data_IF_886737658370
#
_entry.id   IF_886737658370
#
_cell.length_a   1.000
_cell.length_b   1.000
_cell.length_c   1.000
_cell.angle_alpha   90.00
_cell.angle_beta   90.00
_cell.angle_gamma   90.00
#
_symmetry.space_group_name_H-M   'P 1'
#
loop_
_entity.id
_entity.type
_entity.pdbx_description
1 polymer ?
#
# COMPACT_ATOMS: atom_id res chain seq x y z
N UNK A 1 -8.11 -15.22 -2.58
CA UNK A 1 -8.99 -15.48 -1.68
C UNK A 1 -8.79 -16.54 -0.67
N UNK A 2 -8.13 -16.55 0.82
CA UNK A 2 -8.02 -17.26 1.31
C UNK A 2 -8.87 -18.76 1.22
N UNK A 3 -8.30 -20.06 1.43
CA UNK A 3 -9.11 -21.19 1.14
C UNK A 3 -10.18 -21.31 2.66
N UNK A 4 -11.35 -21.67 2.08
CA UNK A 4 -12.08 -22.52 2.77
C UNK A 4 -13.53 -21.43 2.94
N UNK A 5 -12.98 -19.93 2.84
CA UNK A 5 -14.12 -19.06 3.36
C UNK A 5 -15.31 -18.49 1.95
N UNK A 6 -16.53 -18.82 3.03
CA UNK A 6 -17.81 -18.38 1.94
C UNK A 6 -18.42 -17.17 2.35
N UNK A 7 -18.34 -15.74 3.82
CA UNK A 7 -18.72 -15.29 4.04
C UNK A 7 -18.24 -14.25 3.20
N UNK A 8 -18.34 -12.61 3.62
CA UNK A 8 -18.29 -11.77 2.95
C UNK A 8 -16.78 -11.33 3.98
N UNK A 9 -15.54 -10.64 2.68
CA UNK A 9 -14.24 -10.73 3.30
C UNK A 9 -13.96 -9.32 3.08
N UNK A 10 -13.45 -8.66 4.23
CA UNK A 10 -12.40 -7.22 3.69
C UNK A 10 -11.50 -7.44 2.64
N UNK A 11 -11.49 -6.61 1.47
CA UNK A 11 -10.44 -6.74 0.85
C UNK A 11 -9.45 -5.56 1.55
N UNK A 12 -7.99 -6.21 1.27
CA UNK A 12 -6.57 -5.27 1.29
C UNK A 12 -6.56 -5.13 -0.20
N UNK A 13 -6.49 -3.90 -0.70
CA UNK A 13 -5.80 -3.56 -2.12
C UNK A 13 -4.39 -4.01 -1.98
N UNK A 14 -4.06 -4.38 -2.95
CA UNK A 14 -2.43 -4.74 -2.92
C UNK A 14 -2.44 -3.75 -4.36
N UNK A 15 -1.54 -2.92 -4.40
CA UNK A 15 -0.51 -2.32 -5.55
C UNK A 15 0.68 -2.70 -5.76
N UNK A 16 1.16 -2.32 -6.90
CA UNK A 16 2.93 -3.61 -7.13
C UNK A 16 3.50 -1.42 -6.96
N UNK A 17 4.69 -2.36 -6.86
CA UNK A 17 5.78 -1.28 -7.66
C UNK A 17 6.22 -1.51 -8.85
N UNK A 18 6.58 0.00 -9.29
CA UNK A 18 7.02 0.47 -10.35
C UNK A 18 7.37 -1.01 -11.35
N UNK A 19 7.56 -1.44 -12.82
CA UNK A 19 7.49 -2.33 -13.31
C UNK A 19 6.88 -3.54 -13.22
N UNK A 20 5.74 -3.53 -11.86
CA UNK A 20 5.34 -4.52 -11.84
C UNK A 20 3.95 -4.81 -12.42
N UNK A 21 2.30 -5.29 -11.74
CA UNK A 21 1.25 -5.35 -12.52
C UNK A 21 0.59 -5.77 -11.10
N UNK A 22 -0.32 -6.10 -11.76
CA UNK A 22 -1.52 -7.16 -10.26
C UNK A 22 -0.94 -8.78 -10.06
N UNK A 23 -0.34 -8.75 -10.95
CA UNK A 23 0.18 -10.56 -10.49
C UNK A 23 1.19 -10.64 -8.75
N UNK A 24 1.94 -9.33 -8.78
CA UNK A 24 3.02 -9.22 -8.24
C UNK A 24 2.79 -9.50 -7.26
N UNK A 25 1.85 -9.49 -5.88
CA UNK A 25 1.45 -10.23 -4.80
C UNK A 25 1.61 -11.44 -5.07
N UNK A 26 1.18 -12.13 -5.75
CA UNK A 26 1.24 -13.94 -5.87
C UNK A 26 3.25 -14.02 -6.22
N UNK A 27 3.63 -13.18 -7.11
CA UNK A 27 5.13 -13.36 -7.17
C UNK A 27 5.92 -13.19 -5.58
N UNK A 28 5.39 -12.50 -4.49
CA UNK A 28 5.55 -12.34 -3.51
C UNK A 28 5.44 -13.49 -2.20
N UNK A 29 4.30 -13.84 -2.66
CA UNK A 29 3.95 -15.21 -2.02
C UNK A 29 2.42 -14.99 -1.07
N UNK A 30 2.27 -13.59 -1.68
CA UNK A 30 0.84 -13.07 -0.79
C UNK A 30 -0.45 -14.57 -0.37
N UNK A 31 -0.40 -15.30 -1.35
CA UNK A 31 -1.51 -16.54 -1.36
C UNK A 31 -0.89 -17.77 -0.13
N UNK A 32 0.25 -18.15 -0.35
CA UNK A 32 0.93 -18.72 0.90
C UNK A 32 0.62 -18.23 2.34
N UNK A 33 1.12 -16.79 2.17
CA UNK A 33 0.75 -16.45 3.63
C UNK A 33 -0.50 -15.74 3.83
N UNK A 34 -1.80 -15.43 3.06
CA UNK A 34 -3.14 -16.04 3.07
C UNK A 34 -3.36 -17.18 4.25
N UNK A 35 -2.95 -17.91 3.35
CA UNK A 35 -3.55 -19.45 3.58
C UNK A 35 -2.73 -20.11 5.34
N UNK A 36 -1.76 -19.56 5.00
CA UNK A 36 -1.23 -19.68 6.42
C UNK A 36 -1.64 -19.28 7.77
N UNK A 37 -2.13 -18.44 7.36
CA UNK A 37 -3.18 -17.15 8.48
C UNK A 37 -4.32 -18.01 8.88
N UNK A 38 -5.17 -18.44 7.88
CA UNK A 38 -6.20 -19.05 8.02
C UNK A 38 -5.95 -20.24 9.06
N UNK A 39 -4.83 -21.00 8.67
CA UNK A 39 -4.44 -22.77 9.50
C UNK A 39 -4.25 -22.00 10.85
N UNK A 40 -3.74 -20.84 10.66
CA UNK A 40 -2.97 -20.38 12.65
C UNK A 40 -4.23 -19.63 13.20
N UNK A 41 -6.12 -19.57 12.89
CA UNK A 41 -7.03 -19.26 13.34
C UNK A 41 -6.90 -17.72 13.23
N UNK A 42 -5.94 -16.82 12.74
CA UNK A 42 -6.38 -15.44 12.29
C UNK A 42 -7.74 -14.95 11.35
N UNK A 43 -8.12 -13.61 11.54
CA UNK A 43 -9.62 -13.39 10.69
C UNK A 43 -8.97 -13.57 9.05
N UNK A 44 -9.60 -13.81 8.43
CA UNK A 44 -9.48 -14.09 6.58
C UNK A 44 -9.80 -12.79 6.01
N UNK A 45 -9.21 -12.54 5.39
CA UNK A 45 -9.48 -10.88 4.24
C UNK A 45 -9.07 -11.90 2.89
N UNK A 46 -9.44 -10.81 1.84
CA UNK A 46 -9.59 -10.95 0.52
C UNK A 46 -8.52 -10.13 0.37
N UNK A 47 -7.13 -10.16 -0.63
CA UNK A 47 -6.52 -9.67 -1.19
C UNK A 47 -6.80 -9.43 -2.88
N UNK A 48 -6.68 -7.99 -3.01
CA UNK A 48 -7.05 -7.54 -4.63
C UNK A 48 -5.85 -7.16 -5.05
N UNK A 49 -5.01 -7.46 -5.81
CA UNK A 49 -3.48 -7.01 -6.61
C UNK A 49 -4.36 -6.28 -7.93
N UNK A 50 -3.63 -4.91 -8.23
CA UNK A 50 -4.47 -3.89 -9.45
C UNK A 50 -3.18 -3.80 -10.45
N UNK A 51 -3.54 -4.02 -11.54
CA UNK A 51 -2.61 -3.22 -12.11
C UNK A 51 -2.84 -1.79 -12.97
N UNK A 52 -1.88 -0.59 -12.16
CA UNK A 52 -2.11 0.58 -11.82
C UNK A 52 -1.25 1.17 -13.53
N UNK A 53 -0.59 0.37 -13.98
CA UNK A 53 1.25 1.09 -14.86
C UNK A 53 1.96 1.73 -14.10
N UNK A 54 2.79 2.38 -14.46
CA UNK A 54 3.55 3.04 -13.87
C UNK A 54 3.21 4.67 -13.67
N UNK A 55 2.20 4.91 -13.58
CA UNK A 55 1.69 6.46 -13.27
C UNK A 55 1.90 6.73 -11.62
N UNK A 56 2.52 5.89 -11.15
CA UNK A 56 2.49 6.31 -8.90
C UNK A 56 0.86 6.62 -8.73
N UNK A 57 -0.49 6.01 -8.91
CA UNK A 57 -1.21 6.06 -8.25
C UNK A 57 -2.26 7.38 -8.34
N UNK A 58 -2.01 8.00 -8.76
CA UNK A 58 -2.24 9.31 -9.15
C UNK A 58 -2.97 9.88 -10.76
N UNK A 59 -3.78 11.06 -10.82
CA UNK A 59 -3.73 11.84 -12.09
C UNK A 59 -2.62 12.17 -12.95
N UNK A 60 -2.66 11.83 -13.61
CA UNK A 60 -2.06 12.79 -14.58
C UNK A 60 -1.76 13.49 -16.24
N UNK A 61 -1.47 14.25 -15.95
CA UNK A 61 -1.76 15.12 -17.19
C UNK A 61 -1.73 14.77 -18.43
N UNK A 62 -0.88 13.37 -18.63
CA UNK A 62 -1.43 12.76 -19.71
C UNK A 62 -2.79 11.98 -19.78
N UNK A 63 -3.93 12.13 -18.96
CA UNK A 63 -5.13 11.44 -18.84
C UNK A 63 -5.30 10.95 -18.02
N UNK A 64 -4.29 9.79 -17.95
CA UNK A 64 -4.06 8.53 -16.52
C UNK A 64 -4.38 8.74 -15.33
N UNK A 65 -5.14 8.12 -14.45
CA UNK A 65 -5.72 8.07 -13.16
C UNK A 65 -5.87 6.92 -12.50
N UNK A 66 -4.69 5.96 -11.76
CA UNK A 66 -4.67 4.80 -11.49
C UNK A 66 -5.43 5.26 -10.12
N UNK A 67 -4.95 6.18 -9.42
CA UNK A 67 -6.01 6.55 -8.05
C UNK A 67 -7.82 6.43 -7.82
N UNK A 68 -8.28 7.18 -9.23
CA UNK A 68 -9.43 7.33 -9.66
C UNK A 68 -9.88 5.75 -9.88
N UNK A 69 -9.02 5.05 -10.57
CA UNK A 69 -9.71 4.25 -10.99
C UNK A 69 -9.58 2.54 -9.91
N UNK A 70 -8.64 3.13 -8.48
CA UNK A 70 -8.90 2.15 -7.57
C UNK A 70 -10.39 2.75 -6.83
N UNK A 71 -10.23 3.86 -6.91
CA UNK A 71 -10.91 4.37 -5.31
C UNK A 71 -12.24 4.36 -5.54
N UNK A 72 -12.79 4.98 -7.15
CA UNK A 72 -14.07 5.15 -7.88
C UNK A 72 -14.79 4.13 -8.93
N UNK A 73 -13.82 3.04 -9.16
CA UNK A 73 -14.38 1.74 -10.23
C UNK A 73 -14.29 0.86 -9.41
N UNK A 74 -12.90 0.27 -9.00
CA UNK A 74 -12.53 -0.90 -8.25
C UNK A 74 -13.80 -1.16 -7.10
N UNK A 75 -13.23 -0.41 -5.76
CA UNK A 75 -14.27 -0.90 -4.87
C UNK A 75 -15.73 -0.51 -5.07
N UNK A 76 -16.71 0.56 -5.86
CA UNK A 76 -17.84 -0.35 -5.80
C UNK A 76 -18.11 -1.75 -6.86
N UNK A 77 -17.08 -2.23 -7.67
CA UNK A 77 -16.80 -3.43 -8.13
C UNK A 77 -17.08 -4.77 -7.79
N UNK A 78 -15.87 -4.34 -6.32
CA UNK A 78 -16.02 -5.18 -5.17
C UNK A 78 -17.16 -5.19 -4.17
N UNK A 79 -17.68 -4.18 -4.01
CA UNK A 79 -19.05 -4.53 -3.31
C UNK A 79 -19.95 -4.65 -4.17
N UNK A 80 -20.35 -4.80 -5.38
CA UNK A 80 -21.28 -5.58 -6.48
C UNK A 80 -20.78 -7.20 -6.51
N UNK A 81 -19.99 -7.46 -6.48
CA UNK A 81 -19.39 -9.13 -6.02
C UNK A 81 -19.02 -9.55 -4.56
N UNK A 82 -19.80 -9.09 -3.88
CA UNK A 82 -20.06 -9.05 -2.07
C UNK A 82 -19.16 -9.10 -1.50
N UNK A 83 -18.03 -8.08 -1.45
CA UNK A 83 -17.34 -8.16 -0.89
C UNK A 83 -17.79 -6.77 0.43
N UNK A 84 -17.04 -7.25 1.58
CA UNK A 84 -17.51 -5.90 2.71
C UNK A 84 -16.14 -4.45 2.31
N UNK A 85 -16.46 -3.94 1.81
CA UNK A 85 -16.19 -2.69 0.92
C UNK A 85 -16.44 -1.41 1.83
N UNK A 86 -17.00 -1.48 3.21
CA UNK A 86 -17.26 -0.45 4.58
C UNK A 86 -16.17 0.23 5.15
N UNK A 87 -15.00 -0.76 5.17
CA UNK A 87 -13.57 -0.56 5.37
C UNK A 87 -13.09 -1.26 4.70
N UNK A 88 -11.75 -0.60 4.07
CA UNK A 88 -11.08 -1.52 2.85
C UNK A 88 -9.15 -1.77 3.75
N UNK A 89 -8.43 -2.50 3.51
CA UNK A 89 -6.68 -2.22 3.48
C UNK A 89 -5.94 -1.66 2.32
N UNK A 90 -4.72 -1.47 3.17
CA UNK A 90 -4.31 -1.00 1.31
C UNK A 90 -2.57 -1.71 1.79
N UNK A 91 -2.42 -2.20 0.96
CA UNK A 91 -0.66 -3.28 1.05
C UNK A 91 -0.10 -2.89 -0.14
N UNK A 92 1.09 -2.31 -0.05
CA UNK A 92 2.26 -2.23 -1.27
C UNK A 92 3.49 -1.88 -1.26
N UNK A 93 4.06 -1.96 -2.67
CA UNK A 93 5.56 -2.33 -2.20
C UNK A 93 6.58 -1.01 -3.15
N UNK A 94 7.10 -0.10 -2.82
CA UNK A 94 7.87 0.38 -3.60
C UNK A 94 7.01 1.82 -4.37
N UNK A 95 6.98 2.08 -5.35
CA UNK A 95 5.44 2.70 -6.17
C UNK A 95 4.30 2.58 -5.73
N UNK A 96 4.14 1.46 -5.32
CA UNK A 96 2.94 0.79 -4.61
C UNK A 96 2.68 1.03 -3.31
N UNK A 97 3.58 1.29 -2.62
CA UNK A 97 3.92 1.39 -0.92
C UNK A 97 3.70 3.08 -0.68
N UNK A 98 3.94 4.31 -2.11
CA UNK A 98 3.19 5.43 -1.88
C UNK A 98 2.02 5.45 -2.17
N UNK A 99 1.79 4.32 -3.31
CA UNK A 99 0.03 4.32 -3.86
C UNK A 99 -0.82 4.26 -2.10
N UNK A 100 -0.35 3.10 -1.49
CA UNK A 100 -1.04 2.85 -0.12
C UNK A 100 -1.30 3.98 0.79
N UNK A 101 -0.34 4.49 0.94
CA UNK A 101 -0.61 5.83 1.60
C UNK A 101 -1.41 7.06 1.16
N UNK A 102 -0.79 7.21 -0.15
CA UNK A 102 -1.98 8.21 -1.10
C UNK A 102 -3.49 7.78 -0.77
N UNK A 103 -3.67 6.50 -1.80
CA UNK A 103 -4.59 6.20 -1.67
C UNK A 103 -5.93 6.14 -0.16
N UNK A 104 -4.62 4.99 0.29
CA UNK A 104 -5.49 4.88 1.48
C UNK A 104 -5.63 6.90 2.67
N UNK A 105 -5.12 7.97 2.76
CA UNK A 105 -5.60 8.79 2.74
C UNK A 105 -6.56 9.57 2.28
N UNK A 106 -6.59 9.71 0.93
CA UNK A 106 -7.68 10.28 0.53
C UNK A 106 -8.96 9.22 0.63
N UNK A 107 -9.51 8.04 0.73
CA UNK A 107 -10.57 7.30 1.15
C UNK A 107 -10.75 7.58 2.51
N UNK A 108 -9.67 7.87 3.33
CA UNK A 108 -10.46 8.88 4.70
C UNK A 108 -10.15 7.76 5.60
N UNK A 109 -10.27 7.96 7.18
CA UNK A 109 -9.75 7.19 8.41
C UNK A 109 -10.83 6.53 8.25
N UNK A 110 -12.40 7.03 8.19
CA UNK A 110 -13.55 6.34 8.84
C UNK A 110 -13.79 5.17 7.59
N UNK A 111 -13.01 5.17 6.48
CA UNK A 111 -13.20 4.04 5.44
C UNK A 111 -11.95 3.16 5.40
N UNK A 112 -10.69 3.58 5.89
CA UNK A 112 -9.33 3.15 5.76
C UNK A 112 -9.02 2.34 7.00
N UNK A 113 -9.17 0.78 6.91
CA UNK A 113 -9.25 -0.20 7.70
C UNK A 113 -7.59 -0.07 8.50
N UNK A 114 -6.59 -0.15 7.15
CA UNK A 114 -5.10 0.01 7.64
C UNK A 114 -4.30 0.09 6.51
N UNK A 115 -3.32 0.71 6.27
CA UNK A 115 -2.09 0.76 5.29
C UNK A 115 -0.95 0.33 5.87
N UNK A 116 -0.27 -0.51 4.64
CA UNK A 116 0.64 -1.56 4.74
C UNK A 116 1.92 -1.09 4.05
N UNK A 117 2.84 -0.30 4.21
CA UNK A 117 3.59 0.72 3.09
C UNK A 117 5.12 0.39 3.09
N UNK A 118 5.72 -0.67 2.59
CA UNK A 118 6.65 -1.38 2.42
C UNK A 118 7.44 -1.16 1.44
N UNK A 119 8.83 -0.38 1.55
CA UNK A 119 9.79 0.13 0.92
C UNK A 119 9.08 1.02 0.31
N UNK A 120 8.22 2.22 0.80
CA UNK A 120 7.35 3.48 -0.06
C UNK A 120 8.31 4.10 -0.74
N UNK A 121 7.88 4.13 -2.41
CA UNK A 121 8.71 5.40 -3.09
C UNK A 121 8.38 6.41 -2.92
N UNK A 122 9.01 7.01 -1.51
CA UNK A 122 9.26 8.52 -1.30
C UNK A 122 9.85 9.47 -1.23
N UNK A 123 9.70 10.83 -1.65
CA UNK A 123 10.98 11.84 -2.44
C UNK A 123 10.42 12.76 -0.88
N UNK A 124 11.08 13.33 -0.64
CA UNK A 124 11.87 14.72 0.79
C UNK A 124 11.43 15.73 -0.76
N UNK A 125 11.47 16.02 -1.62
CA UNK A 125 11.20 17.18 -3.10
C UNK A 125 10.98 16.24 -4.05
N UNK A 126 10.65 17.59 -5.05
CA UNK A 126 10.19 17.16 -6.56
C UNK A 126 11.06 16.88 -7.03
N UNK A 127 12.04 17.68 -7.15
CA UNK A 127 13.67 17.86 -8.15
C UNK A 127 14.37 16.20 -7.52
N UNK A 128 14.22 15.95 -6.46
CA UNK A 128 14.82 14.53 -5.61
C UNK A 128 13.72 13.42 -6.40
N UNK A 129 12.66 13.79 -6.90
CA UNK A 129 11.83 12.94 -6.95
C UNK A 129 12.18 11.46 -8.39
N UNK A 130 11.73 10.34 -8.51
CA UNK A 130 11.93 9.72 -9.52
C UNK A 130 11.33 10.58 -10.91
N UNK A 131 12.30 10.29 -11.95
CA UNK A 131 11.36 11.05 -13.02
C UNK A 131 10.28 10.35 -13.73
N UNK A 132 9.50 11.04 -13.68
CA UNK A 132 7.92 10.55 -13.91
C UNK A 132 6.97 10.37 -12.71
N UNK A 133 7.49 10.93 -11.15
CA UNK A 133 6.68 9.80 -10.62
C UNK A 133 5.66 11.44 -10.24
N UNK A 134 6.28 12.30 -10.87
CA UNK A 134 5.18 14.04 -10.80
C UNK A 134 5.28 14.47 -11.93
N UNK A 135 4.30 15.11 -12.32
CA UNK A 135 4.35 15.62 -13.59
C UNK A 135 4.99 17.74 -13.45
N UNK A 136 4.87 17.64 -12.52
CA UNK A 136 4.85 19.11 -12.28
C UNK A 136 5.74 19.60 -10.86
N UNK A 137 5.80 20.19 -9.98
CA UNK A 137 6.07 21.16 -8.57
C UNK A 137 4.53 20.98 -8.09
N UNK A 138 3.66 21.72 -8.35
CA UNK A 138 2.24 21.31 -8.47
C UNK A 138 1.38 20.14 -8.26
N UNK A 139 2.23 18.97 -8.85
CA UNK A 139 1.62 17.91 -8.58
C UNK A 139 2.23 16.96 -8.03
N UNK A 140 3.24 17.67 -7.59
CA UNK A 140 4.20 16.66 -6.45
C UNK A 140 3.50 17.60 -5.19
N UNK A 141 3.34 18.80 -4.99
CA UNK A 141 2.70 19.31 -3.63
C UNK A 141 0.93 18.91 -3.29
N UNK A 142 0.40 18.76 -4.87
CA UNK A 142 -0.79 17.60 -4.36
C UNK A 142 -1.07 16.67 -4.15
N UNK A 143 0.38 16.26 -4.33
CA UNK A 143 0.26 14.28 -4.17
C UNK A 143 0.89 13.93 -3.15
N UNK A 144 1.66 14.49 -2.67
CA UNK A 144 2.73 14.16 -1.31
C UNK A 144 2.06 13.66 -0.25
N UNK A 145 2.64 12.66 0.55
CA UNK A 145 1.98 12.07 1.58
C UNK A 145 2.78 12.31 2.85
N UNK A 146 3.90 13.39 2.94
CA UNK A 146 4.58 14.22 3.80
C UNK A 146 3.44 15.11 4.10
N UNK A 147 3.31 15.00 5.44
CA UNK A 147 2.16 15.61 6.32
C UNK A 147 0.77 15.78 6.27
N UNK A 148 0.27 14.87 5.58
CA UNK A 148 -1.12 14.30 5.13
C UNK A 148 -1.46 14.29 6.74
N UNK A 149 -2.27 15.13 7.25
CA UNK A 149 -3.26 14.55 8.66
C UNK A 149 -3.91 13.33 8.44
N UNK A 150 -4.58 13.08 7.64
CA UNK A 150 -5.17 11.77 7.57
C UNK A 150 -4.37 10.66 7.93
N UNK A 151 -3.62 10.37 7.91
CA UNK A 151 -2.48 9.43 8.48
C UNK A 151 -2.45 9.42 9.27
N UNK A 152 -2.82 10.23 10.53
CA UNK A 152 -2.61 10.27 12.00
C UNK A 152 -3.74 9.67 12.47
N UNK A 153 -4.46 9.52 11.69
CA UNK A 153 -5.93 8.37 12.28
C UNK A 153 -6.06 7.07 11.43
N UNK A 154 -4.87 6.83 10.71
CA UNK A 154 -5.16 5.65 10.08
C UNK A 154 -4.18 4.54 10.74
N UNK A 155 -4.84 3.42 11.04
CA UNK A 155 -3.60 1.99 11.47
C UNK A 155 -2.48 1.98 10.48
N UNK A 156 -1.52 2.10 10.55
CA UNK A 156 -0.43 2.17 9.89
C UNK A 156 0.71 1.39 10.40
N UNK A 157 1.48 0.54 9.31
CA UNK A 157 2.54 -0.02 9.46
C UNK A 157 3.66 0.30 8.17
N UNK A 158 4.37 0.19 8.20
CA UNK A 158 6.02 0.70 7.75
C UNK A 158 7.23 0.24 7.43
N UNK A 159 7.11 -0.61 6.44
CA UNK A 159 8.69 -1.15 6.79
C UNK A 159 9.80 -1.44 5.35
N UNK A 160 10.61 -1.03 5.72
CA UNK A 160 11.57 -0.23 4.78
C UNK A 160 12.98 -0.64 4.93
N UNK A 161 13.91 -1.41 4.48
CA UNK A 161 15.42 -1.69 4.58
C UNK A 161 16.23 -0.96 4.87
N UNK A 162 17.31 -0.85 5.75
CA UNK A 162 17.87 0.17 6.11
C UNK A 162 19.08 0.48 5.08
N UNK A 163 19.22 -0.08 4.25
CA UNK A 163 20.11 -0.12 2.87
C UNK A 163 19.22 -0.08 1.45
N UNK A 164 17.53 0.24 2.00
CA UNK A 164 16.83 0.84 0.52
C UNK A 164 17.80 2.32 0.32
N UNK A 165 16.98 2.44 -0.82
CA UNK A 165 17.37 3.90 -1.69
C UNK A 165 15.79 5.29 -1.06
N UNK A 166 15.36 4.18 -0.70
CA UNK A 166 13.93 5.18 0.27
C UNK A 166 14.09 5.27 1.51
N UNK A 167 15.18 4.97 1.82
CA UNK A 167 15.08 4.74 3.71
C UNK A 167 14.80 5.74 4.16
N UNK A 168 16.04 6.98 3.65
CA UNK A 168 15.74 8.06 3.90
C UNK A 168 14.52 9.11 4.16
N UNK A 169 13.97 8.78 3.02
CA UNK A 169 12.60 9.43 2.51
C UNK A 169 11.59 8.80 3.90
N UNK A 170 11.96 7.52 3.90
CA UNK A 170 10.68 7.01 4.69
C UNK A 170 10.79 6.63 6.08
N UNK A 171 12.47 7.47 6.39
CA UNK A 171 11.82 7.69 7.86
C UNK A 171 11.75 9.06 8.10
N UNK A 172 12.02 9.96 7.20
CA UNK A 172 11.10 11.31 7.52
C UNK A 172 9.94 11.25 7.72
N UNK A 173 9.43 10.44 6.62
CA UNK A 173 7.74 9.99 6.87
C UNK A 173 7.17 9.42 8.33
N UNK A 174 8.09 8.80 8.59
CA UNK A 174 7.63 8.13 9.79
C UNK A 174 8.05 8.93 11.34
N UNK A 175 8.73 9.71 11.13
CA UNK A 175 9.16 11.02 12.25
C UNK A 175 7.96 12.05 12.14
N UNK A 176 7.37 12.19 11.46
CA UNK A 176 6.63 13.30 11.61
C UNK A 176 5.15 12.79 11.80
N UNK A 177 5.21 11.94 12.01
CA UNK A 177 3.78 11.17 12.63
C UNK A 177 3.67 11.40 14.45
N UNK A 178 2.08 12.00 14.66
CA UNK A 178 1.76 11.51 15.73
C UNK A 178 2.16 10.68 16.60
N UNK A 179 1.97 9.45 16.51
CA UNK A 179 2.22 8.13 16.73
C UNK A 179 3.53 7.29 15.74
N UNK A 180 3.97 6.42 16.35
CA UNK A 180 5.18 5.88 15.52
C UNK A 180 4.00 4.37 15.28
N UNK A 181 4.52 4.41 13.68
CA UNK A 181 3.34 2.88 12.74
C UNK A 181 3.76 1.54 13.44
N UNK A 182 2.95 0.64 13.46
CA UNK A 182 4.03 -0.46 13.34
C UNK A 182 5.05 -1.13 12.29
N UNK A 183 5.42 -1.84 11.75
CA UNK A 183 6.65 -2.54 10.94
C UNK A 183 8.09 -1.65 11.92
N UNK A 184 9.31 -1.99 10.94
CA UNK A 184 10.49 -1.58 10.99
C UNK A 184 11.47 -1.39 10.12
N UNK A 185 12.17 -0.86 10.68
CA UNK A 185 13.36 -0.36 9.96
C UNK A 185 14.69 -1.68 9.56
N UNK A 186 14.73 -2.06 9.30
CA UNK A 186 15.23 -3.49 9.42
C UNK A 186 17.08 -3.48 8.03
N UNK A 187 17.81 -4.70 8.73
CA UNK A 187 18.66 -4.97 7.28
C UNK A 187 18.33 -5.67 6.30
N UNK A 188 18.57 -4.66 4.76
CA UNK A 188 17.87 -5.27 3.67
C UNK A 188 17.89 -4.15 2.81
N UNK A 189 17.02 -4.46 1.39
CA UNK A 189 17.47 -3.74 0.27
C UNK A 189 16.21 -3.36 -0.43
N UNK A 190 16.18 -2.53 -1.46
CA UNK A 190 15.00 -2.75 -2.44
C UNK A 190 14.88 -3.58 -2.97
N UNK A 191 14.32 -4.75 -2.42
CA UNK A 191 14.51 -6.11 -3.43
C UNK A 191 13.69 -7.05 -3.02
N UNK A 192 13.18 -7.87 -3.34
CA UNK A 192 12.32 -8.83 -3.64
C UNK A 192 12.42 -10.13 -2.07
N UNK A 193 13.36 -9.80 -1.77
CA UNK A 193 14.14 -11.01 -0.75
C UNK A 193 13.50 -10.25 0.49
N UNK A 194 14.16 -8.99 0.69
CA UNK A 194 13.27 -8.15 2.36
C UNK A 194 11.84 -8.19 1.84
N UNK A 195 11.33 -7.93 0.55
CA UNK A 195 9.83 -7.65 0.45
C UNK A 195 9.13 -8.85 0.93
N UNK A 196 9.77 -10.40 0.91
CA UNK A 196 9.50 -11.77 1.00
C UNK A 196 9.78 -11.97 2.47
N UNK A 197 10.50 -11.61 3.56
CA UNK A 197 10.90 -11.76 4.18
C UNK A 197 10.02 -10.71 5.49
N UNK A 198 10.24 -9.94 5.18
CA UNK A 198 8.77 -8.92 5.87
C UNK A 198 7.32 -9.51 5.71
N UNK A 199 6.73 -10.10 4.80
CA UNK A 199 5.56 -10.49 4.38
C UNK A 199 4.55 -11.09 5.54
N UNK A 200 5.24 -12.11 6.16
CA UNK A 200 4.43 -12.62 7.21
C UNK A 200 4.23 -11.84 8.32
N UNK A 201 4.66 -11.18 8.48
CA UNK A 201 4.26 -10.16 9.63
C UNK A 201 3.17 -8.83 9.04
N UNK A 202 3.89 -8.57 7.79
CA UNK A 202 2.44 -7.61 6.91
C UNK A 202 1.39 -7.92 7.24
N UNK A 203 1.02 -9.33 6.73
CA UNK A 203 -0.37 -9.93 6.58
C UNK A 203 -0.75 -10.39 8.14
N UNK A 204 -0.08 -10.78 8.82
CA UNK A 204 -0.24 -10.96 10.47
C UNK A 204 -0.81 -9.55 11.00
N UNK A 205 -0.27 -8.73 10.91
CA UNK A 205 -0.88 -7.28 11.20
C UNK A 205 -2.06 -6.59 10.65
N UNK A 206 -2.29 -6.86 9.19
CA UNK A 206 -3.62 -6.81 8.32
C UNK A 206 -4.45 -7.77 9.36
N UNK A 207 -4.45 -8.82 9.40
CA UNK A 207 -5.19 -9.75 10.21
C UNK A 207 -5.85 -9.23 11.95
N UNK A 208 -4.90 -8.32 12.43
CA UNK A 208 -5.44 -8.00 13.71
C UNK A 208 -6.97 -7.04 13.84
#
# INVERSE_FOLDING_TARGET
MPPGQSGQLRPVIALHGKDGNAGMMLDLGVEQGLARLVKEGKPAFAVVGVDGGNNYWHRRSSGGDSGAMVLDELLPMLTSMGMDTSRVGFLGWSMGGYGALLLGARLGPARTAGICAISPALFTSFTGSTPGAFDSYDDYVQHSVLGLPALNSIPLRVDCGTSDRFYFATRQFVNQLHQPPAGSFSPGGHDASYWREQLPGELAWMAS
#
